data_IF_870732314042
#
_entry.id   IF_870732314042
#
_cell.length_a   1.000
_cell.length_b   1.000
_cell.length_c   1.000
_cell.angle_alpha   90.00
_cell.angle_beta   90.00
_cell.angle_gamma   90.00
#
_symmetry.space_group_name_H-M   'P 1'
#
loop_
_entity.id
_entity.type
_entity.pdbx_description
1 polymer ?
#
# COMPACT_ATOMS: atom_id res chain seq x y z
N UNK A 1 -12.20 -30.57 -41.19
CA UNK A 1 -12.09 -30.95 -39.65
C UNK A 1 -10.86 -30.77 -39.47
N UNK A 2 -9.39 -31.01 -39.07
CA UNK A 2 -8.07 -30.54 -39.07
C UNK A 2 -8.08 -29.29 -39.03
N UNK A 3 -8.26 -28.42 -39.90
CA UNK A 3 -8.09 -27.33 -40.06
C UNK A 3 -8.51 -26.29 -39.31
N UNK A 4 -9.93 -26.90 -38.69
CA UNK A 4 -10.66 -26.16 -38.14
C UNK A 4 -9.57 -25.70 -36.47
N UNK A 5 -9.47 -27.15 -36.05
CA UNK A 5 -8.20 -27.62 -35.11
C UNK A 5 -8.00 -26.83 -34.68
N UNK A 6 -6.68 -26.63 -35.76
CA UNK A 6 -5.61 -25.87 -35.89
C UNK A 6 -5.53 -24.20 -35.48
N UNK A 7 -6.85 -24.18 -36.36
CA UNK A 7 -7.05 -22.65 -36.43
C UNK A 7 -7.69 -22.31 -34.54
N UNK A 8 -8.25 -22.94 -33.60
CA UNK A 8 -8.62 -22.64 -32.51
C UNK A 8 -7.29 -22.67 -31.57
N UNK A 9 -6.65 -23.60 -31.95
CA UNK A 9 -5.09 -24.08 -31.00
C UNK A 9 -4.31 -22.58 -31.67
N UNK A 10 -4.38 -22.13 -32.83
CA UNK A 10 -3.45 -20.60 -32.95
C UNK A 10 -4.40 -19.68 -32.30
N UNK A 11 -5.37 -19.52 -32.10
CA UNK A 11 -6.12 -18.45 -31.28
C UNK A 11 -5.87 -18.51 -29.92
N UNK A 12 -5.92 -19.77 -28.98
CA UNK A 12 -5.38 -20.19 -27.90
C UNK A 12 -3.94 -19.87 -27.37
N UNK A 13 -3.63 -20.30 -28.45
CA UNK A 13 -1.79 -19.67 -28.79
C UNK A 13 -1.53 -18.05 -28.69
N UNK A 14 -2.41 -17.41 -29.50
CA UNK A 14 -2.23 -15.83 -29.00
C UNK A 14 -2.87 -15.07 -28.23
N UNK A 15 -4.38 -15.50 -27.92
CA UNK A 15 -4.97 -15.05 -26.27
C UNK A 15 -3.36 -15.48 -24.96
N UNK A 16 -2.86 -16.65 -25.04
CA UNK A 16 -2.26 -16.76 -24.18
C UNK A 16 -1.08 -15.54 -24.64
N UNK A 17 -0.41 -15.48 -25.25
CA UNK A 17 0.86 -14.79 -26.03
C UNK A 17 0.90 -13.16 -24.99
N UNK A 18 -0.61 -13.00 -25.49
CA UNK A 18 -1.06 -11.38 -25.20
C UNK A 18 -1.03 -11.33 -23.44
N UNK A 19 -1.80 -12.27 -23.15
CA UNK A 19 -1.89 -12.39 -21.68
C UNK A 19 -0.54 -12.55 -20.90
N UNK A 20 0.86 -12.93 -21.52
CA UNK A 20 1.93 -13.37 -21.20
C UNK A 20 2.55 -11.61 -21.29
N UNK A 21 2.33 -11.12 -22.21
CA UNK A 21 2.59 -9.56 -22.81
C UNK A 21 2.00 -8.48 -21.72
N UNK A 22 0.99 -8.43 -21.01
CA UNK A 22 0.16 -7.55 -19.99
C UNK A 22 1.35 -7.64 -18.88
N UNK A 23 1.29 -9.41 -19.10
CA UNK A 23 2.40 -9.87 -17.70
C UNK A 23 3.61 -8.90 -17.69
N UNK A 24 4.30 -8.63 -18.86
CA UNK A 24 6.03 -8.39 -19.04
C UNK A 24 5.41 -6.31 -18.52
N UNK A 25 4.30 -5.87 -19.02
CA UNK A 25 3.80 -4.27 -19.06
C UNK A 25 3.78 -4.44 -16.84
N UNK A 26 3.66 -5.58 -16.31
CA UNK A 26 3.79 -5.09 -15.12
C UNK A 26 4.65 -5.31 -14.30
N UNK A 27 5.73 -5.83 -15.01
CA UNK A 27 7.17 -6.31 -13.99
C UNK A 27 8.31 -4.85 -14.15
N UNK A 28 9.03 -4.85 -13.17
CA UNK A 28 9.87 -3.29 -13.12
C UNK A 28 10.87 -3.97 -14.73
N UNK A 29 11.35 -2.64 -15.14
CA UNK A 29 12.35 -2.64 -16.36
C UNK A 29 11.42 -3.02 -17.68
N UNK A 30 10.26 -3.11 -17.67
CA UNK A 30 9.49 -3.27 -18.89
C UNK A 30 9.62 -1.78 -19.66
N UNK A 31 10.07 -0.97 -19.15
CA UNK A 31 9.65 0.21 -19.83
C UNK A 31 10.92 0.56 -20.45
N UNK A 32 11.96 0.47 -20.08
CA UNK A 32 13.15 0.41 -20.29
C UNK A 32 13.68 0.56 -21.79
N UNK A 33 13.70 1.58 -22.66
CA UNK A 33 13.41 1.79 -24.50
C UNK A 33 14.74 0.93 -24.83
N UNK A 34 15.82 0.70 -24.20
CA UNK A 34 16.52 -0.06 -24.73
C UNK A 34 17.05 -1.63 -24.23
N UNK A 35 15.92 -2.21 -23.51
CA UNK A 35 15.90 -3.21 -23.04
C UNK A 35 15.18 -3.88 -24.42
N UNK A 36 15.45 -5.60 -24.08
CA UNK A 36 15.75 -6.43 -25.17
C UNK A 36 14.07 -7.17 -24.64
N UNK A 37 13.55 -7.58 -25.45
CA UNK A 37 12.10 -8.21 -24.39
C UNK A 37 12.50 -9.48 -24.18
N UNK A 38 12.20 -9.79 -22.99
CA UNK A 38 12.17 -11.20 -22.18
C UNK A 38 11.80 -12.09 -22.77
N UNK A 39 12.73 -13.19 -22.58
CA UNK A 39 12.04 -14.45 -22.83
C UNK A 39 10.76 -14.99 -21.90
N UNK A 40 9.64 -15.71 -22.41
CA UNK A 40 8.55 -16.50 -21.51
C UNK A 40 9.25 -16.96 -20.16
N UNK A 41 10.70 -17.90 -20.09
CA UNK A 41 11.22 -18.41 -18.95
C UNK A 41 11.19 -17.04 -18.13
N UNK A 42 12.28 -16.14 -18.57
CA UNK A 42 12.85 -14.87 -17.49
C UNK A 42 11.49 -13.88 -17.11
N UNK A 43 10.38 -14.10 -17.73
CA UNK A 43 9.18 -13.32 -17.65
C UNK A 43 8.41 -13.72 -16.29
N UNK A 44 8.29 -15.19 -16.52
CA UNK A 44 7.74 -15.99 -15.12
C UNK A 44 8.81 -15.95 -13.98
N UNK A 45 9.77 -15.90 -14.33
CA UNK A 45 10.74 -16.15 -13.18
C UNK A 45 10.70 -14.29 -12.44
N UNK A 46 10.78 -13.55 -13.43
CA UNK A 46 10.67 -12.45 -12.90
C UNK A 46 9.80 -12.24 -12.31
N UNK A 47 8.60 -12.06 -12.68
CA UNK A 47 7.10 -12.13 -11.90
C UNK A 47 7.36 -12.89 -10.66
N UNK A 48 7.31 -14.55 -10.13
CA UNK A 48 7.56 -14.67 -9.31
C UNK A 48 7.91 -14.14 -8.35
N UNK A 49 9.84 -13.54 -8.43
CA UNK A 49 10.40 -12.94 -7.63
C UNK A 49 9.84 -11.67 -7.73
N UNK A 50 9.23 -10.61 -8.11
CA UNK A 50 8.35 -9.47 -7.79
C UNK A 50 7.48 -9.43 -6.90
N UNK A 51 6.77 -10.54 -7.28
CA UNK A 51 5.59 -10.82 -5.94
C UNK A 51 6.05 -11.18 -4.56
N UNK A 52 7.27 -11.94 -4.48
CA UNK A 52 7.44 -12.41 -3.21
C UNK A 52 8.43 -10.93 -2.83
N UNK A 53 8.65 -10.16 -3.65
CA UNK A 53 9.06 -8.64 -3.20
C UNK A 53 8.77 -8.12 -3.02
N UNK A 54 7.25 -7.72 -3.69
CA UNK A 54 6.82 -6.78 -3.13
C UNK A 54 5.39 -7.42 -1.66
N UNK A 55 4.94 -8.43 -1.57
CA UNK A 55 4.73 -9.45 -0.38
C UNK A 55 5.78 -8.49 0.98
N UNK A 56 7.09 -8.86 1.03
CA UNK A 56 8.06 -8.55 1.56
C UNK A 56 8.09 -6.97 1.84
N UNK A 57 8.33 -5.92 0.85
CA UNK A 57 8.08 -4.71 1.18
C UNK A 57 6.91 -4.29 1.60
N UNK A 58 5.87 -4.72 1.56
CA UNK A 58 4.16 -4.04 1.83
C UNK A 58 4.65 -4.55 3.62
N UNK A 59 4.83 -5.34 3.91
CA UNK A 59 4.93 -6.44 5.32
C UNK A 59 5.96 -5.36 6.42
N UNK A 60 7.03 -4.56 5.76
CA UNK A 60 8.17 -3.93 6.02
C UNK A 60 7.63 -2.44 6.47
N UNK A 61 6.45 -2.06 5.46
CA UNK A 61 5.94 -0.81 5.24
C UNK A 61 5.06 -0.75 6.49
N UNK A 62 4.26 -1.45 6.77
CA UNK A 62 3.20 -2.01 7.42
C UNK A 62 3.51 -1.95 8.71
N UNK A 63 4.88 -2.27 9.33
CA UNK A 63 5.30 -2.44 10.33
C UNK A 63 5.75 -0.86 10.78
N UNK A 64 6.69 -0.68 9.55
CA UNK A 64 7.19 1.22 9.85
C UNK A 64 5.89 2.40 10.04
N UNK A 65 4.76 1.99 9.65
CA UNK A 65 3.21 2.41 9.82
C UNK A 65 2.59 2.05 11.21
N UNK A 66 2.87 0.86 11.53
CA UNK A 66 2.80 0.64 13.00
C UNK A 66 3.67 1.42 14.25
N UNK A 67 4.88 1.38 13.57
CA UNK A 67 5.45 2.19 14.65
C UNK A 67 5.59 3.31 15.18
N UNK A 68 5.47 4.25 13.51
CA UNK A 68 4.96 5.52 13.76
C UNK A 68 3.99 6.11 14.61
N UNK A 69 2.52 5.39 14.19
CA UNK A 69 1.75 5.10 14.82
C UNK A 69 1.19 5.42 16.42
N UNK A 70 2.68 4.18 16.83
CA UNK A 70 2.77 3.80 18.35
C UNK A 70 3.73 5.25 18.91
N UNK A 71 4.75 6.09 18.05
CA UNK A 71 5.17 6.89 18.51
C UNK A 71 4.23 7.72 18.77
N UNK A 72 3.36 8.14 18.02
CA UNK A 72 2.55 9.58 18.19
C UNK A 72 1.38 9.58 19.07
N UNK A 73 1.13 7.99 19.38
CA UNK A 73 0.17 8.24 20.60
C UNK A 73 0.84 8.60 21.97
N UNK A 74 2.53 8.23 21.96
CA UNK A 74 3.23 9.30 23.33
C UNK A 74 3.55 10.26 23.25
N UNK A 75 2.59 11.41 22.07
CA UNK A 75 2.96 12.71 22.08
C UNK A 75 1.38 13.26 22.04
N UNK A 76 0.11 12.45 22.02
CA UNK A 76 -1.01 12.91 22.62
C UNK A 76 -0.88 12.94 23.77
N UNK A 77 -0.66 13.97 24.86
CA UNK A 77 -0.75 14.30 26.06
C UNK A 77 -2.05 13.59 26.72
N UNK A 78 -2.30 12.64 27.07
CA UNK A 78 -3.02 11.86 27.82
C UNK A 78 -3.91 13.31 28.66
N UNK A 79 -5.29 13.63 27.94
CA UNK A 79 -5.68 14.62 28.77
C UNK A 79 -6.03 14.59 30.27
N UNK A 80 -5.16 14.97 30.92
CA UNK A 80 -4.99 14.72 32.28
C UNK A 80 -6.80 15.72 32.64
N UNK A 81 -6.97 15.20 33.09
CA UNK A 81 -8.25 15.99 33.66
C UNK A 81 -7.59 17.21 34.75
N UNK A 82 -7.99 18.70 34.67
CA UNK A 82 -7.56 19.35 34.99
C UNK A 82 -8.35 19.57 36.50
N UNK A 83 -7.42 18.95 37.15
CA UNK A 83 -7.91 19.04 39.05
C UNK A 83 -8.04 20.32 39.21
N UNK A 84 -9.36 20.94 39.19
CA UNK A 84 -9.15 22.53 39.65
C UNK A 84 -9.16 22.07 41.18
N UNK A 85 -8.47 22.73 42.29
CA UNK A 85 -8.54 23.26 44.03
C UNK A 85 -9.36 23.98 43.75
N UNK A 86 -10.80 23.93 44.55
CA UNK A 86 -11.89 24.68 44.68
C UNK A 86 -10.95 26.58 45.08
N UNK A 87 -11.37 27.38 44.33
CA UNK A 87 -11.13 28.39 44.73
C UNK A 87 -9.60 29.22 43.37
N UNK A 88 -9.09 28.11 42.46
CA UNK A 88 -7.60 28.25 41.61
C UNK A 88 -8.33 28.66 40.62
N UNK A 89 -7.30 29.69 39.76
CA UNK A 89 -7.64 30.15 38.03
C UNK A 89 -7.28 28.90 37.21
N UNK A 90 -7.36 27.54 36.78
CA UNK A 90 -6.81 26.94 35.85
C UNK A 90 -6.43 27.65 34.06
N UNK A 91 -5.37 27.77 33.78
CA UNK A 91 -4.93 28.19 32.46
C UNK A 91 -4.86 27.02 31.14
N UNK A 92 -5.22 25.57 31.52
CA UNK A 92 -4.93 24.89 30.68
C UNK A 92 -6.19 25.19 29.34
N UNK A 93 -5.53 24.67 28.34
CA UNK A 93 -6.30 24.64 26.93
C UNK A 93 -7.69 23.57 27.14
N UNK A 94 -7.90 22.54 28.07
CA UNK A 94 -9.57 22.47 28.35
C UNK A 94 -10.67 23.64 28.75
N UNK A 95 -9.82 24.15 29.93
CA UNK A 95 -10.37 24.90 30.76
C UNK A 95 -10.63 26.52 29.93
N UNK A 96 -10.05 27.08 29.28
CA UNK A 96 -9.88 27.90 28.47
C UNK A 96 -10.59 27.90 27.53
N UNK A 97 -10.97 26.73 26.85
CA UNK A 97 -12.26 26.09 25.54
C UNK A 97 -13.44 26.40 26.43
N UNK A 98 -13.87 25.73 27.71
CA UNK A 98 -15.14 25.57 28.44
C UNK A 98 -15.61 26.66 29.06
N UNK A 99 -14.73 27.51 29.10
CA UNK A 99 -15.16 29.06 30.00
C UNK A 99 -16.05 30.14 28.90
N UNK A 100 -16.33 29.50 27.55
CA UNK A 100 -17.22 30.16 26.25
C UNK A 100 -18.95 29.34 25.99
N UNK A 101 -19.26 28.53 26.60
CA UNK A 101 -20.61 27.86 26.69
C UNK A 101 -21.70 28.81 28.03
N UNK A 102 -22.09 29.24 27.57
CA UNK A 102 -23.40 30.57 28.32
C UNK A 102 -24.08 29.65 28.76
N UNK A 103 -24.35 28.85 30.06
CA UNK A 103 -25.38 28.79 30.89
C UNK A 103 -26.80 29.37 30.31
N UNK A 104 -27.83 28.05 30.03
CA UNK A 104 -29.05 28.86 30.16
C UNK A 104 -29.38 28.99 31.75
#
# INVERSE_FOLDING_TARGET
MRTSINSRERKRMHDLNEALEELRSCLPYSQDASSRKMSKINTLLLACNWIRQLTIRNHELQKQLAAFRAEDRITVPLATPCMKAFGQACFCIACLTTSMTPKQ
#
